data_IF_984064945361
#
_entry.id   IF_984064945361
#
_cell.length_a   1.000
_cell.length_b   1.000
_cell.length_c   1.000
_cell.angle_alpha   90.00
_cell.angle_beta   90.00
_cell.angle_gamma   90.00
#
_symmetry.space_group_name_H-M   'P 1'
#
loop_
_entity.id
_entity.type
_entity.pdbx_description
1 polymer ?
#
# COMPACT_ATOMS: atom_id res chain seq x y z
N UNK A 1 31.05 -41.89 -24.65
CA UNK A 1 30.74 -41.31 -26.37
C UNK A 1 29.05 -41.24 -25.84
N UNK A 2 28.07 -40.42 -25.46
CA UNK A 2 26.94 -40.54 -25.83
C UNK A 2 26.22 -38.67 -25.36
N UNK A 3 25.59 -38.42 -25.94
CA UNK A 3 25.41 -36.68 -26.09
C UNK A 3 24.24 -36.49 -25.37
N UNK A 4 24.89 -35.33 -24.61
CA UNK A 4 23.79 -34.47 -23.84
C UNK A 4 22.17 -33.91 -24.74
N UNK A 5 21.55 -34.16 -24.19
CA UNK A 5 19.99 -33.05 -24.28
C UNK A 5 19.77 -32.07 -23.32
N UNK A 6 19.93 -31.28 -23.50
CA UNK A 6 19.61 -29.75 -22.38
C UNK A 6 18.19 -29.16 -22.98
N UNK A 7 17.02 -29.14 -22.38
CA UNK A 7 15.99 -28.60 -22.46
C UNK A 7 15.96 -27.70 -22.65
N UNK A 8 16.87 -26.50 -23.27
CA UNK A 8 16.30 -25.28 -23.34
C UNK A 8 14.83 -24.57 -22.73
N UNK A 9 14.12 -24.47 -21.97
CA UNK A 9 13.14 -23.65 -21.85
C UNK A 9 12.95 -21.99 -22.56
N UNK A 10 13.03 -22.22 -24.06
CA UNK A 10 12.89 -21.15 -24.76
C UNK A 10 11.53 -20.21 -23.85
N UNK A 11 11.89 -19.30 -24.26
CA UNK A 11 10.87 -18.12 -23.82
C UNK A 11 9.21 -18.21 -24.85
N UNK A 12 8.22 -18.83 -23.85
CA UNK A 12 7.43 -18.80 -24.22
C UNK A 12 6.30 -17.22 -24.13
N UNK A 13 6.57 -16.59 -25.30
CA UNK A 13 6.02 -15.34 -25.45
C UNK A 13 4.79 -15.53 -26.20
N UNK A 14 3.89 -14.61 -25.50
CA UNK A 14 2.35 -14.80 -26.40
C UNK A 14 1.35 -15.75 -25.98
N UNK A 15 1.13 -16.12 -24.91
CA UNK A 15 -0.08 -17.05 -24.77
C UNK A 15 -1.39 -15.69 -24.88
N UNK A 16 -2.69 -15.70 -25.93
CA UNK A 16 -3.50 -14.90 -25.96
C UNK A 16 -4.01 -14.50 -25.69
N UNK A 17 -4.12 -13.86 -24.23
CA UNK A 17 -5.02 -13.16 -23.29
C UNK A 17 -5.68 -12.61 -24.10
N UNK A 18 -7.03 -13.00 -24.18
CA UNK A 18 -8.37 -12.79 -24.68
C UNK A 18 -8.86 -11.34 -23.68
N UNK A 19 -8.39 -10.43 -24.01
CA UNK A 19 -9.12 -9.42 -23.23
C UNK A 19 -10.35 -8.45 -24.19
N UNK A 20 -10.85 -7.78 -23.21
CA UNK A 20 -11.86 -7.77 -23.66
C UNK A 20 -11.88 -5.89 -24.35
N UNK A 21 -10.44 -5.67 -24.79
CA UNK A 21 -10.15 -4.53 -25.36
C UNK A 21 -10.47 -4.72 -26.83
N UNK A 22 -11.23 -3.69 -27.36
CA UNK A 22 -11.15 -3.66 -28.78
C UNK A 22 -9.47 -3.38 -29.94
N UNK A 23 -8.44 -3.72 -28.98
CA UNK A 23 -7.17 -2.86 -29.74
C UNK A 23 -6.02 -4.12 -28.52
N UNK A 24 -5.36 -4.65 -29.04
CA UNK A 24 -3.82 -4.69 -28.69
C UNK A 24 -3.18 -3.78 -27.21
N UNK A 25 -3.13 -4.28 -26.23
CA UNK A 25 -2.22 -3.53 -25.29
C UNK A 25 -0.72 -3.66 -25.13
N UNK A 26 -0.36 -2.38 -25.53
CA UNK A 26 1.11 -2.15 -25.72
C UNK A 26 2.08 -2.51 -24.99
N UNK A 27 1.65 -2.27 -23.61
CA UNK A 27 2.85 -2.48 -22.69
C UNK A 27 2.15 -3.71 -21.41
N UNK A 28 3.41 -4.58 -21.30
CA UNK A 28 3.36 -5.65 -21.07
C UNK A 28 3.23 -5.45 -19.17
N UNK A 29 2.49 -6.31 -18.78
CA UNK A 29 2.57 -6.39 -17.04
C UNK A 29 3.81 -6.45 -16.20
N UNK A 30 4.32 -5.56 -15.58
CA UNK A 30 5.79 -5.31 -15.47
C UNK A 30 5.96 -6.44 -14.47
N UNK A 31 7.19 -6.98 -14.60
CA UNK A 31 7.62 -8.28 -13.92
C UNK A 31 7.93 -8.33 -12.36
N UNK A 32 8.01 -7.02 -12.04
CA UNK A 32 8.62 -6.12 -10.78
C UNK A 32 7.23 -6.57 -9.94
N UNK A 33 5.77 -6.32 -10.34
CA UNK A 33 5.12 -6.31 -8.96
C UNK A 33 4.66 -8.14 -8.96
N UNK A 34 5.39 -8.85 -9.48
CA UNK A 34 5.12 -10.45 -9.37
C UNK A 34 5.36 -11.28 -8.37
N UNK A 35 7.11 -10.02 -7.45
CA UNK A 35 7.47 -10.50 -6.16
C UNK A 35 6.42 -9.78 -5.34
N UNK A 36 6.62 -10.64 -4.30
CA UNK A 36 5.86 -9.87 -2.84
C UNK A 36 6.59 -8.92 -2.24
N UNK A 37 5.62 -8.07 -1.85
CA UNK A 37 6.86 -6.67 -1.26
C UNK A 37 7.42 -7.31 0.22
N UNK A 38 8.77 -6.68 0.08
CA UNK A 38 9.17 -6.51 1.48
C UNK A 38 10.29 -5.57 2.26
N UNK A 39 10.09 -5.13 2.91
CA UNK A 39 10.89 -4.16 4.13
C UNK A 39 11.09 -4.32 5.15
N UNK A 40 12.67 -3.91 4.85
CA UNK A 40 13.36 -4.28 5.57
C UNK A 40 13.02 -3.67 7.65
N UNK A 41 12.90 -4.43 8.47
CA UNK A 41 13.10 -3.60 10.12
C UNK A 41 13.88 -2.94 10.14
N UNK A 42 14.02 -1.12 10.53
CA UNK A 42 14.88 -0.92 11.24
C UNK A 42 14.40 0.50 11.82
N UNK A 43 15.23 0.66 13.05
CA UNK A 43 15.28 1.81 14.08
C UNK A 43 15.66 2.88 13.39
N UNK A 44 14.52 4.01 13.32
CA UNK A 44 14.49 5.15 12.95
C UNK A 44 14.84 6.14 14.06
N UNK A 45 16.07 6.48 14.02
CA UNK A 45 16.88 7.46 15.13
C UNK A 45 17.16 8.79 14.16
N UNK A 46 16.74 9.21 13.27
CA UNK A 46 17.32 10.61 12.36
C UNK A 46 15.98 11.31 12.53
N UNK A 47 15.58 12.73 12.44
CA UNK A 47 15.01 13.56 12.59
C UNK A 47 13.62 13.13 12.03
N UNK A 48 13.25 12.50 11.55
CA UNK A 48 11.86 11.74 10.82
C UNK A 48 11.73 10.91 9.80
N UNK A 49 11.26 10.48 9.27
CA UNK A 49 9.97 9.67 9.91
C UNK A 49 10.60 8.91 11.09
N UNK A 50 9.64 8.52 12.32
CA UNK A 50 9.83 8.12 13.09
C UNK A 50 9.39 6.17 13.24
N UNK A 51 9.74 5.63 13.89
CA UNK A 51 8.88 4.41 14.12
C UNK A 51 7.76 4.38 14.38
N UNK A 52 6.96 3.35 13.68
CA UNK A 52 5.14 3.89 14.31
C UNK A 52 5.07 2.73 15.63
N UNK A 53 4.27 3.87 16.54
CA UNK A 53 3.72 3.17 17.55
C UNK A 53 2.77 1.59 17.66
N UNK A 54 2.84 0.35 17.73
CA UNK A 54 2.69 -0.73 17.61
C UNK A 54 0.83 -0.12 17.58
N UNK A 55 0.06 0.30 18.45
CA UNK A 55 -1.53 0.70 17.95
C UNK A 55 -1.83 1.53 16.48
N UNK A 56 -0.87 2.02 16.54
CA UNK A 56 -1.02 2.87 15.07
C UNK A 56 -0.83 2.04 13.32
N UNK A 57 0.53 0.97 13.97
CA UNK A 57 0.24 -0.07 13.02
C UNK A 57 -1.02 -0.78 12.43
N UNK A 58 -1.49 -0.98 13.57
CA UNK A 58 -2.58 -2.06 13.57
C UNK A 58 -3.61 -1.45 13.07
N UNK A 59 -4.06 -0.24 13.42
CA UNK A 59 -4.81 1.00 12.63
C UNK A 59 -4.75 0.90 10.99
N UNK A 60 -3.83 0.76 10.35
CA UNK A 60 -3.30 1.06 9.16
C UNK A 60 -4.18 -0.29 8.50
N UNK A 61 -4.03 -1.00 9.42
CA UNK A 61 -4.28 -2.62 9.02
C UNK A 61 -6.61 -2.63 8.71
N UNK A 62 -7.42 -1.71 9.29
CA UNK A 62 -8.30 -1.53 9.39
C UNK A 62 -9.09 -1.48 8.17
N UNK A 63 -10.35 -2.26 8.54
CA UNK A 63 -11.30 -2.50 7.15
C UNK A 63 -11.70 -0.55 6.69
N UNK A 64 -12.01 -0.25 5.04
CA UNK A 64 -12.51 0.72 5.23
C UNK A 64 -13.82 1.21 5.35
N UNK A 65 -14.11 2.07 5.72
CA UNK A 65 -15.40 2.78 5.90
C UNK A 65 -15.58 4.04 4.91
N UNK A 66 -17.18 4.47 4.96
CA UNK A 66 -17.06 5.74 3.64
C UNK A 66 -17.12 7.22 4.47
N UNK A 67 -16.34 7.75 4.14
CA UNK A 67 -15.85 9.10 4.02
C UNK A 67 -16.87 10.23 4.82
N UNK A 68 -18.29 9.70 4.60
CA UNK A 68 -19.33 10.40 5.09
C UNK A 68 -20.11 10.00 6.33
N UNK A 69 -19.85 8.91 6.32
CA UNK A 69 -20.62 7.89 7.67
C UNK A 69 -20.64 8.33 8.94
N UNK A 70 -21.14 8.19 9.97
CA UNK A 70 -21.37 8.56 11.31
C UNK A 70 -20.10 8.55 11.82
N UNK A 71 -19.95 7.60 11.97
CA UNK A 71 -18.60 6.47 12.68
C UNK A 71 -16.87 7.04 12.24
N UNK A 72 -17.12 8.10 10.51
CA UNK A 72 -15.97 9.06 10.23
C UNK A 72 -15.82 10.60 10.83
N UNK A 73 -16.90 10.98 10.50
CA UNK A 73 -17.76 11.77 11.85
C UNK A 73 -17.33 12.02 13.41
N UNK A 74 -17.29 10.81 13.31
CA UNK A 74 -16.74 10.33 14.93
C UNK A 74 -15.69 10.40 15.49
N UNK A 75 -14.58 9.87 14.42
CA UNK A 75 -13.41 9.63 14.35
C UNK A 75 -12.54 11.10 13.90
N UNK A 76 -13.20 12.20 13.25
CA UNK A 76 -12.94 13.46 13.04
C UNK A 76 -13.14 14.43 14.26
N UNK A 77 -14.27 14.51 14.95
CA UNK A 77 -14.06 14.94 16.10
C UNK A 77 -13.41 14.56 17.46
N UNK A 78 -13.12 13.34 17.38
CA UNK A 78 -12.25 13.21 18.69
C UNK A 78 -10.70 13.32 17.99
N UNK A 79 -10.09 12.99 16.86
CA UNK A 79 -9.03 14.30 16.15
C UNK A 79 -8.98 15.68 16.19
N UNK A 80 -10.04 16.56 16.36
CA UNK A 80 -10.40 17.93 16.50
C UNK A 80 -9.95 18.17 17.83
N UNK A 81 -10.53 17.18 19.13
CA UNK A 81 -10.15 17.21 20.29
C UNK A 81 -9.22 16.86 20.77
N UNK A 82 -7.90 15.85 20.02
CA UNK A 82 -6.49 15.53 20.47
C UNK A 82 -5.69 16.96 20.02
N UNK A 83 -5.74 17.55 18.59
CA UNK A 83 -5.27 18.52 18.16
C UNK A 83 -5.29 19.50 19.35
N UNK A 84 -6.42 20.02 19.80
CA UNK A 84 -6.72 21.01 20.13
C UNK A 84 -6.10 21.27 21.45
N UNK A 85 -6.58 19.73 22.41
CA UNK A 85 -5.41 19.46 23.58
C UNK A 85 -3.94 19.39 23.32
N UNK A 86 -3.49 18.87 22.13
CA UNK A 86 -1.76 19.06 21.65
C UNK A 86 -1.30 20.49 21.71
N UNK A 87 -1.83 21.49 21.13
CA UNK A 87 -1.85 22.56 20.80
C UNK A 87 -2.35 24.15 22.11
N UNK A 88 -2.98 23.12 23.03
CA UNK A 88 -3.71 23.90 24.48
C UNK A 88 -4.30 25.26 23.89
N UNK A 89 -5.87 24.79 22.81
CA UNK A 89 -6.16 25.67 21.97
C UNK A 89 -7.76 25.77 22.56
N UNK A 90 -8.67 26.61 21.88
CA UNK A 90 -10.05 26.38 21.98
C UNK A 90 -10.61 26.63 20.84
N UNK A 91 -9.85 26.95 19.50
CA UNK A 91 -10.94 27.33 18.49
C UNK A 91 -11.40 26.22 18.05
N UNK A 92 -12.97 26.17 17.59
CA UNK A 92 -13.81 25.47 17.34
C UNK A 92 -13.06 25.02 16.08
N UNK A 93 -12.72 26.39 15.18
CA UNK A 93 -12.33 25.90 13.61
C UNK A 93 -10.79 25.08 13.85
N UNK A 94 -9.89 24.79 14.66
CA UNK A 94 -9.05 23.93 14.70
C UNK A 94 -9.51 22.43 13.64
N UNK A 95 -8.69 21.87 12.85
CA UNK A 95 -8.66 21.00 12.02
C UNK A 95 -8.03 19.27 12.97
#
# INVERSE_FOLDING_TARGET
MLARASAALGPQAAGWVRTMASHQLLVAPPKALLKPLSVPNRLLLGPGPSNLAPRVLAAGGLQMIGHMHKEMFQIMDEIKQGIQYVFQTRNPLTL
#
